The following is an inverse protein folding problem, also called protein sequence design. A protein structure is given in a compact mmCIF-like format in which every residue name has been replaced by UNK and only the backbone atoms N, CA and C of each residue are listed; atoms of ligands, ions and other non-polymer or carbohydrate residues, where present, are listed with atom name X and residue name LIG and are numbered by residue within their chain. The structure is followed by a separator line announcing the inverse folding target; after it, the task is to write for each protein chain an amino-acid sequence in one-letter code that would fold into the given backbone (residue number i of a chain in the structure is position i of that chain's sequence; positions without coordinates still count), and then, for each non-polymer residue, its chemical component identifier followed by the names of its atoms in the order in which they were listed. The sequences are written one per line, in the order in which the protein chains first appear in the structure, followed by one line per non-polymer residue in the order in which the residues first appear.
data_IF_741078532118
#
_entry.id   IF_741078532118
#
_cell.length_a   1.000
_cell.length_b   1.000
_cell.length_c   1.000
_cell.angle_alpha   90.00
_cell.angle_beta   90.00
_cell.angle_gamma   90.00
#
_symmetry.space_group_name_H-M   'P 1'
#
loop_
_entity.id
_entity.type
_entity.pdbx_description
1 polymer ?
#
# COMPACT_ATOMS: atom_id res chain seq x y z
N UNK A 1 16.18 -34.95 -10.11
CA UNK A 1 15.84 -35.12 -9.03
C UNK A 1 16.09 -33.96 -8.26
N UNK A 2 17.18 -32.78 -8.53
CA UNK A 2 17.44 -31.46 -8.19
C UNK A 2 16.16 -30.74 -8.57
N UNK A 3 16.15 -30.71 -9.59
CA UNK A 3 15.00 -29.90 -10.32
C UNK A 3 13.70 -30.26 -9.91
N UNK A 4 13.28 -31.06 -9.26
CA UNK A 4 11.78 -31.42 -8.57
C UNK A 4 11.83 -30.95 -6.94
N UNK A 5 13.47 -30.86 -6.34
CA UNK A 5 13.49 -30.60 -4.97
C UNK A 5 13.16 -28.73 -5.12
N UNK A 6 13.70 -28.09 -6.12
CA UNK A 6 13.85 -26.82 -6.19
C UNK A 6 12.13 -26.41 -6.30
N UNK A 7 11.22 -27.19 -7.22
CA UNK A 7 10.02 -27.04 -7.34
C UNK A 7 9.19 -27.16 -6.32
N UNK A 8 9.40 -27.88 -5.10
CA UNK A 8 8.73 -28.45 -3.97
C UNK A 8 9.02 -27.67 -3.24
N UNK A 9 10.44 -26.61 -3.03
CA UNK A 9 10.41 -25.50 -1.82
C UNK A 9 9.78 -24.32 -2.49
N UNK A 10 9.81 -23.96 -3.38
CA UNK A 10 8.82 -22.84 -4.28
C UNK A 10 7.47 -22.87 -3.69
N UNK A 11 6.88 -24.28 -3.53
CA UNK A 11 5.95 -24.32 -3.51
C UNK A 11 5.34 -24.60 -2.23
N UNK A 12 6.23 -24.59 -1.53
CA UNK A 12 5.99 -24.21 0.12
C UNK A 12 5.96 -23.34 1.03
N UNK A 13 6.67 -21.89 0.17
CA UNK A 13 6.98 -20.91 0.11
C UNK A 13 5.84 -20.40 -0.23
N UNK A 14 5.46 -20.43 -1.65
CA UNK A 14 3.94 -20.18 -1.66
C UNK A 14 2.69 -20.27 -0.40
N UNK A 15 2.90 -21.53 -0.30
CA UNK A 15 1.67 -21.92 0.60
C UNK A 15 1.70 -21.41 1.78
N UNK A 16 3.33 -21.02 2.58
CA UNK A 16 3.25 -20.37 3.93
C UNK A 16 2.93 -18.59 3.63
N UNK A 17 3.35 -18.35 2.30
CA UNK A 17 2.99 -16.82 2.09
C UNK A 17 1.62 -16.61 1.60
N UNK A 18 0.45 -17.38 1.13
CA UNK A 18 -0.48 -17.62 1.57
C UNK A 18 -1.35 -17.29 2.32
N UNK A 19 -0.64 -19.19 3.21
CA UNK A 19 -1.55 -18.69 4.68
C UNK A 19 -0.90 -17.26 5.36
N UNK A 20 0.02 -16.65 5.60
CA UNK A 20 0.40 -15.16 6.06
C UNK A 20 -1.05 -14.14 5.73
N UNK A 21 -1.13 -13.84 4.25
CA UNK A 21 -1.96 -13.43 3.61
C UNK A 21 -3.65 -13.91 4.18
N UNK A 22 -3.55 -14.87 4.23
CA UNK A 22 -5.49 -15.56 4.93
C UNK A 22 -5.61 -14.84 6.30
N UNK A 23 -4.12 -14.68 7.44
CA UNK A 23 -4.42 -14.60 8.04
C UNK A 23 -4.61 -13.18 8.04
N UNK A 24 -3.48 -12.17 7.52
CA UNK A 24 -3.53 -10.81 7.95
C UNK A 24 -4.90 -10.21 7.43
N UNK A 25 -5.31 -10.70 6.42
CA UNK A 25 -7.06 -10.54 5.71
C UNK A 25 -8.19 -11.05 6.58
N UNK A 26 -7.83 -12.00 7.61
CA UNK A 26 -9.02 -12.49 8.19
C UNK A 26 -8.86 -11.52 9.42
N UNK A 27 -7.84 -10.73 10.37
CA UNK A 27 -7.92 -9.82 10.94
C UNK A 27 -8.39 -8.47 10.32
N UNK A 28 -7.92 -8.31 9.43
CA UNK A 28 -8.29 -6.83 8.50
C UNK A 28 -9.98 -6.86 8.11
N UNK A 29 -10.74 -7.89 7.97
CA UNK A 29 -12.00 -8.32 7.70
C UNK A 29 -12.91 -8.04 8.88
N UNK A 30 -12.14 -8.94 10.43
CA UNK A 30 -13.11 -8.59 11.45
C UNK A 30 -12.66 -7.45 11.79
N UNK A 31 -11.72 -6.05 12.05
CA UNK A 31 -11.44 -4.83 12.28
C UNK A 31 -13.10 -4.48 11.10
N UNK A 32 -13.21 -4.56 9.85
CA UNK A 32 -14.08 -4.06 9.57
C UNK A 32 -15.64 -4.39 9.86
N UNK A 33 -15.56 -6.00 9.96
CA UNK A 33 -17.17 -6.31 10.88
C UNK A 33 -17.05 -5.67 11.95
N UNK A 34 -16.25 -5.53 13.53
CA UNK A 34 -16.36 -5.09 13.99
C UNK A 34 -16.86 -2.89 14.18
N UNK A 35 -16.11 -2.63 12.84
CA UNK A 35 -16.74 -0.87 12.62
C UNK A 35 -18.32 -1.26 12.15
N UNK A 36 -18.65 -2.05 11.17
CA UNK A 36 -19.43 -1.60 10.39
C UNK A 36 -20.67 -2.66 10.50
N UNK A 37 -20.34 -2.95 11.70
CA UNK A 37 -21.56 -3.86 12.25
C UNK A 37 -22.19 -5.43 10.86
N UNK A 38 -21.06 -5.83 10.37
CA UNK A 38 -21.44 -6.68 8.95
C UNK A 38 -20.44 -8.26 9.52
N UNK A 39 -21.07 -9.38 8.57
CA UNK A 39 -20.09 -10.47 8.81
C UNK A 39 -19.50 -10.97 7.48
N UNK A 40 -18.62 -11.40 8.01
CA UNK A 40 -17.72 -12.12 6.57
C UNK A 40 -18.03 -13.67 6.82
N UNK A 41 -18.30 -14.33 5.84
CA UNK A 41 -18.24 -15.85 5.88
C UNK A 41 -17.09 -16.46 5.43
N UNK A 42 -16.33 -17.63 6.03
CA UNK A 42 -14.87 -17.88 5.61
C UNK A 42 -14.62 -18.14 4.38
N UNK A 43 -15.56 -18.25 3.51
CA UNK A 43 -15.38 -18.26 1.99
C UNK A 43 -15.54 -16.91 1.37
N UNK A 44 -15.65 -15.90 1.98
CA UNK A 44 -15.69 -14.61 1.47
C UNK A 44 -13.92 -13.87 2.25
N UNK A 45 -13.42 -14.32 3.16
CA UNK A 45 -12.18 -14.02 3.63
C UNK A 45 -11.61 -14.59 2.67
N UNK A 46 -11.46 -16.27 2.24
CA UNK A 46 -10.25 -17.10 1.75
C UNK A 46 -10.77 -16.47 0.27
N UNK A 47 -11.66 -15.98 -0.37
CA UNK A 47 -11.70 -15.42 -2.02
C UNK A 47 -11.02 -14.06 -1.89
N UNK A 48 -11.53 -13.28 0.09
CA UNK A 48 -10.50 -11.70 -0.85
C UNK A 48 -8.86 -11.41 -0.41
N UNK A 49 -8.55 -12.82 0.25
CA UNK A 49 -7.40 -13.19 0.44
C UNK A 49 -6.41 -13.92 -0.85
N UNK A 50 -7.14 -14.75 -1.81
CA UNK A 50 -6.58 -15.14 -3.07
C UNK A 50 -6.52 -14.25 -3.99
N UNK A 51 -7.54 -12.82 -4.46
CA UNK A 51 -7.53 -11.87 -4.65
C UNK A 51 -6.82 -11.14 -4.76
N UNK A 52 -6.43 -10.72 -3.64
CA UNK A 52 -5.29 -9.61 -2.92
C UNK A 52 -4.27 -10.16 -3.47
N UNK A 53 -3.76 -11.89 -2.46
CA UNK A 53 -2.30 -12.46 -3.44
C UNK A 53 -1.86 -12.37 -5.04
N UNK A 54 -3.47 -12.63 -5.52
CA UNK A 54 -3.23 -12.35 -7.25
C UNK A 54 -2.66 -11.08 -7.35
N UNK A 55 -3.25 -10.28 -6.71
CA UNK A 55 -3.40 -8.67 -7.20
C UNK A 55 -1.42 -8.31 -6.86
N UNK A 56 -1.30 -8.96 -5.72
CA UNK A 56 0.33 -8.13 -5.88
C UNK A 56 1.30 -8.94 -6.78
N UNK A 57 0.94 -9.75 -7.72
CA UNK A 57 2.05 -10.34 -8.82
C UNK A 57 1.80 -8.96 -9.90
N UNK A 58 0.45 -8.06 -10.08
CA UNK A 58 -0.03 -7.34 -11.13
C UNK A 58 0.97 -6.25 -10.14
N UNK A 59 0.84 -5.93 -9.27
CA UNK A 59 1.64 -4.45 -8.44
C UNK A 59 3.32 -4.79 -8.63
N UNK A 60 3.74 -6.22 -8.20
CA UNK A 60 5.51 -6.20 -8.44
C UNK A 60 5.84 -6.01 -9.70
N UNK A 61 4.69 -6.19 -11.11
CA UNK A 61 5.35 -6.30 -12.22
C UNK A 61 5.45 -4.85 -12.43
N UNK A 62 3.81 -4.44 -12.08
CA UNK A 62 3.73 -2.92 -12.68
C UNK A 62 4.93 -1.78 -11.87
N UNK A 63 5.41 -2.01 -10.65
CA UNK A 63 6.32 -1.43 -9.70
C UNK A 63 7.69 -1.37 -10.59
N UNK A 64 7.84 -2.90 -10.70
CA UNK A 64 9.50 -3.43 -11.79
C UNK A 64 9.31 -2.26 -12.98
N UNK A 65 8.30 -2.64 -13.69
CA UNK A 65 8.02 -2.18 -14.97
C UNK A 65 8.18 0.05 -14.65
N UNK A 66 8.00 0.69 -13.76
CA UNK A 66 8.29 1.59 -13.44
C UNK A 66 9.37 2.15 -12.98
N UNK A 67 10.28 1.32 -12.49
CA UNK A 67 11.46 1.29 -11.83
C UNK A 67 12.40 1.50 -13.16
N UNK A 68 12.39 0.68 -13.98
CA UNK A 68 13.10 0.29 -15.62
C UNK A 68 12.74 1.43 -16.14
N UNK A 69 11.59 1.87 -16.15
CA UNK A 69 11.32 3.17 -17.25
C UNK A 69 12.32 4.42 -16.42
N UNK A 70 12.28 4.67 -15.52
CA UNK A 70 12.81 5.49 -14.88
C UNK A 70 13.91 5.25 -14.92
N UNK A 71 14.95 4.36 -15.59
CA UNK A 71 16.36 3.81 -15.76
C UNK A 71 16.60 3.37 -14.11
N UNK A 72 15.93 2.90 -13.47
CA UNK A 72 16.42 2.44 -11.80
C UNK A 72 16.44 0.85 -11.95
N UNK A 73 17.03 0.13 -10.86
CA UNK A 73 16.69 -1.25 -10.82
C UNK A 73 16.24 -1.58 -9.17
N UNK A 74 16.00 -0.75 -8.67
CA UNK A 74 15.26 -0.36 -7.16
C UNK A 74 14.22 0.25 -7.35
N UNK A 75 12.84 -0.14 -6.43
CA UNK A 75 11.67 0.66 -6.87
C UNK A 75 11.78 1.57 -5.67
N UNK A 76 11.10 2.78 -5.46
CA UNK A 76 11.15 3.67 -4.83
C UNK A 76 9.70 4.31 -4.29
N UNK A 77 9.29 5.33 -4.01
CA UNK A 77 8.15 5.57 -3.76
C UNK A 77 7.48 6.01 -4.91
N UNK A 78 7.95 7.12 -5.28
CA UNK A 78 7.51 7.48 -6.68
C UNK A 78 7.01 6.28 -7.79
N UNK A 79 7.38 5.50 -7.98
CA UNK A 79 6.63 4.23 -8.43
C UNK A 79 5.30 3.76 -8.08
N UNK A 80 5.89 3.83 -6.32
CA UNK A 80 4.31 3.69 -5.70
C UNK A 80 3.15 4.54 -6.38
N UNK A 81 3.73 5.81 -6.05
CA UNK A 81 2.26 6.72 -5.97
C UNK A 81 1.86 6.77 -7.94
N UNK A 82 2.51 5.89 -8.63
CA UNK A 82 2.46 6.31 -9.99
C UNK A 82 1.95 4.65 -10.17
N UNK A 83 1.35 4.01 -9.61
CA UNK A 83 0.76 2.76 -9.44
C UNK A 83 -1.02 3.03 -8.81
N UNK A 84 -0.43 3.88 -8.11
CA UNK A 84 -2.14 4.61 -7.29
C UNK A 84 -2.86 5.40 -8.31
N UNK A 85 -2.06 6.31 -9.10
CA UNK A 85 -2.54 7.16 -10.48
C UNK A 85 -3.88 7.03 -10.69
N UNK A 86 -4.22 5.40 -10.89
CA UNK A 86 -5.39 5.46 -11.76
C UNK A 86 -7.13 5.64 -10.67
N UNK A 87 -6.61 5.62 -9.82
CA UNK A 87 -7.78 5.96 -8.48
C UNK A 87 -6.73 7.29 -7.74
N UNK A 88 -7.88 8.49 -8.25
CA UNK A 88 -7.56 9.31 -7.54
C UNK A 88 -8.06 9.46 -6.13
N UNK A 89 -8.63 8.66 -5.58
CA UNK A 89 -9.07 8.63 -4.12
C UNK A 89 -7.90 8.25 -3.10
N UNK A 90 -6.88 6.63 -4.01
CA UNK A 90 -5.86 5.95 -2.99
C UNK A 90 -4.98 7.05 -2.63
N UNK A 91 -4.78 7.66 -4.36
CA UNK A 91 -3.45 8.48 -4.52
C UNK A 91 -3.38 10.24 -3.00
N UNK A 92 -5.00 10.52 -3.58
CA UNK A 92 -5.25 11.53 -1.96
C UNK A 92 -5.32 11.28 -0.55
N UNK A 93 -5.75 9.83 -0.43
CA UNK A 93 -5.45 9.25 0.74
C UNK A 93 -3.82 9.11 1.38
N UNK A 94 -3.38 8.07 1.10
CA UNK A 94 -1.85 8.45 0.87
C UNK A 94 -1.23 9.24 1.12
N UNK A 95 -1.51 10.94 0.56
CA UNK A 95 -0.67 12.25 0.25
C UNK A 95 -1.52 12.49 1.67
N UNK A 96 -2.84 12.73 2.29
CA UNK A 96 -3.02 13.07 3.02
C UNK A 96 -2.33 12.43 4.80
N UNK A 97 -2.41 11.04 4.65
CA UNK A 97 -1.53 9.96 5.74
C UNK A 97 -0.24 10.61 5.96
N UNK A 98 0.49 10.97 4.71
CA UNK A 98 1.80 11.03 4.64
C UNK A 98 2.30 12.73 5.33
N UNK A 99 1.32 13.66 5.30
CA UNK A 99 1.03 15.33 5.46
C UNK A 99 0.70 14.37 7.22
N UNK A 100 -0.17 14.09 6.99
CA UNK A 100 -0.18 13.96 8.97
C UNK A 100 0.90 13.31 9.69
N UNK A 101 1.63 12.25 9.22
CA UNK A 101 2.72 11.83 9.81
C UNK A 101 3.74 12.68 10.02
N UNK A 102 3.91 14.09 8.76
CA UNK A 102 4.94 14.56 8.53
C UNK A 102 4.47 16.02 10.14
N UNK A 103 3.39 16.36 9.70
CA UNK A 103 3.10 17.25 10.62
C UNK A 103 2.92 16.78 12.10
N UNK A 104 2.65 15.59 12.64
CA UNK A 104 3.19 14.70 13.80
C UNK A 104 4.54 14.87 14.53
N UNK A 105 5.59 14.57 13.10
CA UNK A 105 6.60 14.86 13.50
C UNK A 105 7.28 16.68 13.67
N UNK A 106 6.41 17.46 13.17
CA UNK A 106 7.17 18.61 13.61
C UNK A 106 6.38 19.14 14.79
N UNK A 107 4.69 18.75 14.81
CA UNK A 107 4.26 19.26 16.14
C UNK A 107 5.56 18.77 17.45
N UNK A 108 5.91 17.41 17.40
CA UNK A 108 6.73 17.21 18.45
C UNK A 108 8.14 17.69 18.33
N UNK A 109 7.92 18.49 17.11
CA UNK A 109 9.92 18.99 17.37
C UNK A 109 9.89 20.89 17.53
N UNK A 110 10.54 20.82 19.10
CA UNK A 110 10.04 22.72 19.64
C UNK A 110 10.50 23.17 18.67
N UNK A 111 10.28 24.27 17.78
CA UNK A 111 11.32 25.50 16.98
C UNK A 111 10.62 26.10 15.63
N UNK A 112 9.73 24.81 15.09
CA UNK A 112 9.69 25.02 13.34
C UNK A 112 8.17 25.73 13.25
N UNK A 113 7.38 25.76 14.47
CA UNK A 113 5.87 26.24 14.32
C UNK A 113 5.42 27.55 13.22
N UNK A 114 6.53 28.44 13.01
CA UNK A 114 6.22 30.10 12.38
C UNK A 114 6.54 29.75 10.38
N UNK A 115 6.81 28.69 10.52
CA UNK A 115 7.47 28.41 9.04
C UNK A 115 6.32 27.92 8.63
N UNK A 116 5.24 27.27 8.71
CA UNK A 116 4.13 26.58 8.88
C UNK A 116 3.32 26.91 8.27
N UNK A 117 2.70 28.39 8.83
CA UNK A 117 1.41 29.24 8.07
C UNK A 117 1.66 30.04 6.63
N UNK A 118 2.97 30.09 6.53
CA UNK A 118 3.53 30.08 4.86
C UNK A 118 3.42 29.17 4.18
N UNK A 119 3.71 27.90 4.46
CA UNK A 119 3.87 27.12 3.48
C UNK A 119 2.23 26.48 3.30
N UNK A 120 1.35 26.32 4.25
CA UNK A 120 0.10 25.65 4.05
C UNK A 120 -0.79 26.82 3.07
N UNK A 121 -0.30 28.13 3.21
CA UNK A 121 -1.07 28.96 1.88
C UNK A 121 -0.35 28.25 0.66
N UNK A 122 0.62 28.62 0.07
CA UNK A 122 1.46 28.22 -1.00
C UNK A 122 1.01 27.11 -1.70
N UNK A 123 0.88 25.84 -1.01
CA UNK A 123 0.38 24.82 -1.44
C UNK A 123 -0.91 24.32 -1.64
N UNK A 124 -1.99 25.06 -0.92
CA UNK A 124 -3.64 25.44 -0.95
C UNK A 124 -3.63 25.89 -2.49
N UNK A 125 -2.92 27.18 -2.62
CA UNK A 125 -3.31 27.96 -3.97
C UNK A 125 -2.31 26.99 -5.32
N UNK A 126 -1.07 26.29 -4.79
CA UNK A 126 -0.64 25.50 -6.14
C UNK A 126 -1.70 24.33 -7.01
N UNK A 127 -2.58 23.81 -5.93
CA UNK A 127 -3.45 22.58 -6.69
C UNK A 127 -4.79 22.77 -6.37
N UNK A 128 -5.06 23.61 -6.13
CA UNK A 128 -6.64 24.47 -6.29
C UNK A 128 -6.96 24.97 -7.81
N UNK A 129 -6.11 24.59 -8.66
CA UNK A 129 -5.88 25.06 -10.04
C UNK A 129 -5.78 23.85 -10.96
N UNK A 130 -6.47 22.88 -11.20
CA UNK A 130 -6.48 22.11 -12.16
C UNK A 130 -7.55 20.84 -12.50
#
# INVERSE_FOLDING_TARGET
VHGAAILAAMEDEAQRLKAAFHYTVACLCQEVTEDKNIQFSRQSIAAISEITFRQCEIFAKDLEMFAKHGKRSTINVEDVKLLARRSKSLLQSYLIERRAEEQNSYSNAPGLQLYQSHLFIVVEVYYSEE
#
